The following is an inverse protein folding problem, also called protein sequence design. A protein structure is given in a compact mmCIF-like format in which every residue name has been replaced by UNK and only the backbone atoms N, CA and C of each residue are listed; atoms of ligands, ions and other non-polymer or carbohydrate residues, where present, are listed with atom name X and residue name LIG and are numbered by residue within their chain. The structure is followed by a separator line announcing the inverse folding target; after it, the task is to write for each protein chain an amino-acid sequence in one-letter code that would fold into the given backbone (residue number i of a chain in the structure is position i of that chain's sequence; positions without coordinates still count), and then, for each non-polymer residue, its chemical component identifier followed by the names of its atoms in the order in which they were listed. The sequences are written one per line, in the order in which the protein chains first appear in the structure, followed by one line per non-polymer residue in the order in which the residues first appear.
data_IF_483975464271
#
_entry.id   IF_483975464271
#
_cell.length_a   1.000
_cell.length_b   1.000
_cell.length_c   1.000
_cell.angle_alpha   90.00
_cell.angle_beta   90.00
_cell.angle_gamma   90.00
#
_symmetry.space_group_name_H-M   'P 1'
#
loop_
_entity.id
_entity.type
_entity.pdbx_description
1 polymer ?
#
# COMPACT_ATOMS: atom_id res chain seq x y z
N UNK A 1 -35.45 21.02 -35.52
CA UNK A 1 -34.04 20.53 -34.97
C UNK A 1 -34.13 20.42 -33.38
N UNK A 2 -33.97 18.71 -33.45
CA UNK A 2 -33.76 18.70 -31.93
C UNK A 2 -32.67 18.63 -31.31
N UNK A 3 -32.40 19.65 -30.09
CA UNK A 3 -31.00 19.54 -29.44
C UNK A 3 -30.52 18.36 -28.92
N UNK A 4 -29.35 17.87 -29.22
CA UNK A 4 -28.75 16.32 -28.02
C UNK A 4 -28.82 16.86 -27.05
N UNK A 5 -29.98 16.04 -26.10
CA UNK A 5 -30.40 15.88 -24.89
C UNK A 5 -28.78 15.62 -23.80
N UNK A 6 -28.91 16.61 -23.03
CA UNK A 6 -28.20 16.03 -21.77
C UNK A 6 -28.80 15.21 -21.02
N UNK A 7 -28.54 13.84 -21.27
CA UNK A 7 -28.71 13.07 -20.17
C UNK A 7 -27.16 12.06 -20.31
N UNK A 8 -26.77 11.44 -18.97
CA UNK A 8 -27.21 12.06 -18.00
C UNK A 8 -25.83 11.53 -17.26
N UNK A 9 -25.42 12.19 -16.18
CA UNK A 9 -23.71 12.01 -15.40
C UNK A 9 -24.43 11.09 -14.28
N UNK A 10 -25.61 10.23 -13.78
CA UNK A 10 -25.84 9.87 -13.08
C UNK A 10 -25.66 8.43 -12.78
N UNK A 11 -24.09 8.23 -12.32
CA UNK A 11 -23.67 7.25 -12.31
C UNK A 11 -24.71 6.36 -11.09
N UNK A 12 -25.18 5.10 -12.03
CA UNK A 12 -25.29 4.03 -11.09
C UNK A 12 -25.83 3.68 -9.41
N UNK A 13 -26.49 3.76 -8.44
CA UNK A 13 -26.06 3.40 -7.13
C UNK A 13 -25.18 2.63 -7.35
N UNK A 14 -24.85 1.40 -8.20
CA UNK A 14 -24.12 0.67 -7.87
C UNK A 14 -22.82 0.98 -8.31
N UNK A 15 -22.32 1.44 -9.62
CA UNK A 15 -20.89 2.14 -9.89
C UNK A 15 -20.68 3.05 -8.76
N UNK A 16 -21.33 3.56 -7.96
CA UNK A 16 -21.34 4.57 -6.60
C UNK A 16 -20.80 3.78 -5.23
N UNK A 17 -21.18 2.81 -5.21
CA UNK A 17 -20.50 1.55 -3.80
C UNK A 17 -19.66 1.34 -4.60
N UNK A 18 -19.06 0.72 -5.58
CA UNK A 18 -17.86 -0.17 -6.18
C UNK A 18 -16.71 1.16 -5.94
N UNK A 19 -16.99 2.22 -6.41
CA UNK A 19 -15.97 3.55 -6.38
C UNK A 19 -15.76 3.53 -4.91
N UNK A 20 -16.49 3.95 -4.39
CA UNK A 20 -16.48 4.13 -2.86
C UNK A 20 -15.36 3.14 -2.28
N UNK A 21 -15.56 1.97 -2.04
CA UNK A 21 -14.76 0.86 -2.06
C UNK A 21 -13.42 0.90 -2.60
N UNK A 22 -12.99 1.12 -3.88
CA UNK A 22 -12.22 1.54 -4.37
C UNK A 22 -11.01 2.33 -4.02
N UNK A 23 -11.90 3.80 -3.46
CA UNK A 23 -11.73 4.59 -2.69
C UNK A 23 -10.84 4.47 -1.45
N UNK A 24 -11.84 3.54 -0.99
CA UNK A 24 -10.94 3.25 0.84
C UNK A 24 -9.64 2.45 0.54
N UNK A 25 -9.99 1.66 -0.36
CA UNK A 25 -8.35 0.59 -0.77
C UNK A 25 -7.55 1.35 -1.14
N UNK A 26 -7.68 2.51 -2.10
CA UNK A 26 -6.54 3.43 -2.54
C UNK A 26 -6.04 4.44 -1.46
N UNK A 27 -6.63 4.54 -0.56
CA UNK A 27 -6.14 5.45 0.58
C UNK A 27 -5.47 4.42 2.04
N UNK A 28 -5.54 3.29 1.83
CA UNK A 28 -5.03 2.28 2.18
C UNK A 28 -3.33 2.03 1.91
N UNK A 29 -3.62 2.07 0.76
CA UNK A 29 -2.10 1.79 -0.01
C UNK A 29 -1.46 3.10 -0.36
N UNK A 30 -1.91 4.36 -0.34
CA UNK A 30 -1.03 5.14 0.04
C UNK A 30 -0.69 5.49 1.00
N UNK A 31 -1.64 5.08 2.23
CA UNK A 31 -0.82 5.22 3.88
C UNK A 31 0.05 3.90 4.26
N UNK A 32 0.42 2.95 3.24
CA UNK A 32 0.71 1.60 2.96
C UNK A 32 2.56 2.53 3.05
N UNK A 33 2.49 3.20 1.83
CA UNK A 33 3.86 3.55 0.91
C UNK A 33 4.27 4.53 1.67
N UNK A 34 3.41 5.68 2.41
CA UNK A 34 3.61 6.67 3.01
C UNK A 34 4.77 5.67 4.15
N UNK A 35 4.07 5.15 4.52
CA UNK A 35 4.87 4.17 6.40
C UNK A 35 5.73 3.54 5.95
N UNK A 36 6.23 3.09 4.74
CA UNK A 36 7.58 2.34 4.05
C UNK A 36 8.66 3.40 3.59
N UNK A 37 8.77 4.38 2.95
CA UNK A 37 9.09 5.44 2.40
C UNK A 37 9.55 5.99 3.91
N UNK A 38 8.53 6.30 4.87
CA UNK A 38 8.87 7.11 6.26
C UNK A 38 9.80 6.18 7.26
N UNK A 39 10.15 4.72 7.04
CA UNK A 39 10.38 3.86 8.12
C UNK A 39 9.18 3.86 9.14
N UNK A 40 8.23 4.39 9.14
CA UNK A 40 7.29 4.08 9.66
C UNK A 40 6.40 2.66 10.31
N UNK A 41 7.16 1.64 10.65
CA UNK A 41 7.16 0.27 10.34
C UNK A 41 6.05 -0.31 11.47
N UNK A 42 5.97 0.17 12.76
CA UNK A 42 4.68 0.51 13.88
C UNK A 42 3.64 0.44 13.30
N UNK A 43 3.42 1.83 12.72
CA UNK A 43 2.19 2.07 11.64
C UNK A 43 1.71 1.12 10.70
N UNK A 44 2.63 1.45 10.39
CA UNK A 44 2.79 0.16 9.01
C UNK A 44 1.55 -1.23 8.98
N UNK A 45 2.27 -1.98 10.59
CA UNK A 45 1.67 -3.26 11.02
C UNK A 45 0.27 -2.66 11.82
N UNK A 46 -0.27 -1.92 12.15
CA UNK A 46 -1.27 -1.25 12.04
C UNK A 46 -2.79 -0.77 11.09
N UNK A 47 -1.66 -0.37 9.87
CA UNK A 47 -2.60 -0.03 9.30
C UNK A 47 -2.90 -1.14 8.18
N UNK A 48 -1.91 -2.20 7.66
CA UNK A 48 -1.92 -3.25 7.34
C UNK A 48 -3.10 -4.24 7.89
N UNK A 49 -3.26 -4.15 9.53
CA UNK A 49 -4.01 -5.01 10.00
C UNK A 49 -5.39 -4.32 9.99
N UNK A 50 -5.65 -2.96 9.73
CA UNK A 50 -6.93 -2.41 9.39
C UNK A 50 -7.68 -2.98 8.15
N UNK A 51 -6.55 -2.43 7.08
CA UNK A 51 -6.90 -2.86 5.46
C UNK A 51 -7.38 -4.46 5.54
N UNK A 52 -6.42 -5.37 6.37
CA UNK A 52 -7.10 -6.68 6.34
C UNK A 52 -8.34 -6.70 6.76
N UNK A 53 -8.99 -6.51 7.90
CA UNK A 53 -10.12 -6.34 8.24
C UNK A 53 -11.30 -5.99 7.79
N UNK A 54 -10.81 -4.65 6.88
CA UNK A 54 -11.51 -4.04 5.89
C UNK A 54 -12.05 -5.21 4.84
N UNK A 55 -10.97 -5.61 3.93
CA UNK A 55 -11.03 -6.75 3.16
C UNK A 55 -12.05 -8.04 3.58
N UNK A 56 -11.83 -8.30 4.85
CA UNK A 56 -12.39 -9.23 5.08
C UNK A 56 -13.88 -9.00 5.42
N UNK A 57 -14.26 -8.19 6.12
CA UNK A 57 -15.58 -7.38 6.04
C UNK A 57 -16.09 -7.65 4.67
N UNK A 58 -15.73 -6.88 3.80
CA UNK A 58 -15.95 -6.69 2.19
C UNK A 58 -16.41 -7.95 1.67
N UNK A 59 -15.49 -8.80 2.16
CA UNK A 59 -15.59 -10.12 1.00
C UNK A 59 -16.34 -11.07 2.23
N UNK A 60 -16.61 -11.05 3.20
CA UNK A 60 -17.15 -11.93 4.14
C UNK A 60 -18.80 -12.39 4.02
N UNK A 61 -19.58 -10.68 3.35
CA UNK A 61 -21.05 -11.25 3.34
C UNK A 61 -21.24 -11.54 1.59
N UNK A 62 -22.76 -11.65 1.56
CA UNK A 62 -22.99 -12.38 0.51
C UNK A 62 -23.20 -11.18 -0.71
N UNK A 63 -22.60 -11.10 -1.17
CA UNK A 63 -22.36 -9.96 -2.41
C UNK A 63 -23.53 -9.90 -3.57
N UNK A 64 -24.29 -9.12 -3.63
CA UNK A 64 -25.29 -9.51 -4.76
C UNK A 64 -25.10 -9.91 -6.25
N UNK A 65 -25.67 -10.35 -6.50
CA UNK A 65 -25.08 -11.05 -8.21
C UNK A 65 -24.71 -10.24 -8.78
N UNK A 66 -25.04 -8.83 -9.06
CA UNK A 66 -24.85 -7.61 -9.99
C UNK A 66 -23.83 -7.17 -9.68
N UNK A 67 -23.30 -6.93 -8.67
CA UNK A 67 -22.04 -6.75 -8.20
C UNK A 67 -20.47 -7.60 -7.87
N UNK A 68 -20.70 -9.11 -8.63
CA UNK A 68 -19.53 -9.60 -8.72
C UNK A 68 -18.62 -9.83 -9.49
N UNK A 69 -19.02 -9.11 -10.95
CA UNK A 69 -17.84 -8.94 -11.78
C UNK A 69 -16.89 -8.19 -11.72
N UNK A 70 -17.55 -6.66 -10.64
CA UNK A 70 -16.92 -5.59 -10.45
C UNK A 70 -15.92 -5.89 -9.06
N UNK A 71 -16.28 -7.04 -8.33
CA UNK A 71 -15.77 -7.37 -6.92
C UNK A 71 -14.76 -8.15 -7.13
N UNK A 72 -14.65 -8.95 -8.43
CA UNK A 72 -13.45 -9.93 -8.76
C UNK A 72 -13.10 -8.91 -9.20
N UNK A 73 -12.80 -7.90 -10.37
CA UNK A 73 -12.01 -7.17 -11.49
C UNK A 73 -11.27 -6.24 -9.85
N UNK A 74 -11.95 -5.85 -8.94
CA UNK A 74 -11.24 -5.35 -7.37
C UNK A 74 -10.74 -5.64 -6.73
N UNK A 75 -11.03 -7.33 -6.77
CA UNK A 75 -9.70 -8.42 -5.93
C UNK A 75 -8.75 -8.21 -6.87
N UNK A 76 -8.93 -8.63 -8.14
CA UNK A 76 -7.95 -8.51 -8.77
C UNK A 76 -6.38 -6.92 -9.24
N UNK A 77 -7.38 -6.24 -9.25
CA UNK A 77 -6.17 -4.57 -8.75
C UNK A 77 -5.76 -4.48 -7.35
N UNK A 78 -6.56 -5.14 -6.16
CA UNK A 78 -6.43 -5.33 -4.87
C UNK A 78 -4.95 -6.14 -4.62
N UNK A 79 -4.47 -7.71 -5.57
CA UNK A 79 -3.62 -8.12 -5.82
C UNK A 79 -2.81 -7.22 -6.24
N UNK A 80 -2.86 -6.62 -7.32
CA UNK A 80 -1.92 -5.57 -8.20
C UNK A 80 -0.94 -4.85 -7.24
N UNK A 81 -2.00 -3.79 -6.52
CA UNK A 81 -1.61 -3.67 -5.63
C UNK A 81 -0.30 -3.77 -4.71
N UNK A 82 -0.83 -5.05 -3.95
CA UNK A 82 0.05 -5.71 -2.76
C UNK A 82 1.07 -6.13 -3.38
N UNK A 83 1.07 -6.66 -4.53
CA UNK A 83 2.59 -6.66 -5.26
C UNK A 83 3.68 -5.70 -5.51
N UNK A 84 2.72 -4.27 -5.84
CA UNK A 84 3.95 -3.21 -6.28
C UNK A 84 4.25 -3.36 -4.54
N UNK A 85 3.28 -3.08 -3.54
CA UNK A 85 3.58 -2.81 -1.87
C UNK A 85 4.74 -3.39 -2.23
N UNK A 86 4.56 -5.15 -2.02
CA UNK A 86 6.02 -5.85 -1.91
C UNK A 86 7.73 -5.35 -2.31
N UNK A 87 7.02 -5.15 -3.78
CA UNK A 87 8.14 -4.60 -4.21
C UNK A 87 9.09 -3.18 -3.51
N UNK A 88 8.41 -2.53 -2.90
CA UNK A 88 8.62 -1.08 -2.26
C UNK A 88 9.02 -1.79 -0.93
N UNK A 89 8.70 -2.78 -0.14
CA UNK A 89 9.32 -3.13 0.75
C UNK A 89 10.10 -3.90 0.71
N UNK A 90 10.75 -4.61 -0.33
CA UNK A 90 12.01 -5.72 -0.60
C UNK A 90 13.51 -4.38 -0.76
N UNK A 91 12.87 -3.53 -1.94
CA UNK A 91 13.67 -2.07 -1.92
C UNK A 91 13.94 -1.59 -0.87
N UNK A 92 13.46 -1.15 -0.01
CA UNK A 92 13.28 -0.51 1.54
C UNK A 92 14.00 -1.63 2.30
N UNK A 93 14.06 -2.77 2.27
CA UNK A 93 14.46 -3.63 3.40
C UNK A 93 16.24 -3.78 2.66
N UNK A 94 16.50 -4.02 1.80
CA UNK A 94 17.70 -3.64 0.59
C UNK A 94 18.53 -2.48 1.27
N UNK A 95 17.78 -0.89 1.13
CA UNK A 95 18.18 0.08 1.49
C UNK A 95 18.84 0.09 3.34
N UNK A 96 18.04 -0.15 3.94
CA UNK A 96 18.53 -0.79 5.15
C UNK A 96 20.02 -1.51 5.64
N UNK A 97 19.60 -2.68 4.65
CA UNK A 97 20.33 -3.50 4.66
C UNK A 97 21.66 -2.89 4.85
N UNK A 98 21.89 -2.37 3.58
CA UNK A 98 23.36 -1.36 2.90
C UNK A 98 23.71 -0.43 3.61
N UNK A 99 22.56 0.40 4.44
CA UNK A 99 23.21 1.45 5.34
C UNK A 99 23.68 0.72 6.55
N UNK A 100 23.31 -0.07 7.53
CA UNK A 100 23.84 -1.26 8.27
C UNK A 100 25.40 -1.56 7.84
N UNK A 101 25.45 -2.14 6.72
CA UNK A 101 26.79 -2.60 6.15
C UNK A 101 27.62 -1.18 6.34
N UNK A 102 27.68 -0.43 5.70
CA UNK A 102 28.28 1.04 5.66
C UNK A 102 28.58 1.51 7.41
N UNK A 103 27.45 1.44 8.10
CA UNK A 103 27.67 1.66 9.00
C UNK A 103 28.86 0.80 10.31
N UNK A 104 29.11 -0.66 9.80
CA UNK A 104 29.47 -1.82 10.47
C UNK A 104 30.91 -1.17 10.22
N UNK A 105 31.09 -0.73 8.32
CA UNK A 105 32.50 -0.72 8.08
C UNK A 105 32.91 0.60 8.99
N UNK A 106 32.29 1.87 8.95
CA UNK A 106 32.79 3.19 9.63
C UNK A 106 33.11 3.18 10.94
N UNK A 107 32.30 2.08 11.75
CA UNK A 107 32.93 1.89 13.24
C UNK A 107 34.14 0.80 13.50
N UNK A 108 34.21 0.35 12.28
CA UNK A 108 35.70 -0.68 12.43
C UNK A 108 36.74 0.22 11.98
N UNK A 109 36.85 1.07 10.90
CA UNK A 109 37.48 2.38 10.43
C UNK A 109 37.93 3.10 12.00
N UNK A 110 36.86 3.84 12.48
CA UNK A 110 36.85 4.24 13.49
C UNK A 110 37.43 3.72 14.77
N UNK A 111 37.71 2.64 15.14
CA UNK A 111 37.98 1.95 15.92
C UNK A 111 39.91 1.47 16.11
N UNK A 112 40.26 1.52 14.73
CA UNK A 112 41.34 1.33 14.33
C UNK A 112 42.18 2.79 14.45
N UNK A 113 41.79 3.57 13.71
CA UNK A 113 41.99 5.44 13.83
C UNK A 113 42.06 5.19 15.62
N UNK A 114 41.27 5.17 15.98
CA UNK A 114 41.26 5.45 17.36
C UNK A 114 43.01 4.51 18.39
N UNK A 115 42.90 3.20 17.72
CA UNK A 115 44.21 2.22 18.05
C UNK A 115 45.81 2.72 17.41
N UNK A 116 45.40 3.36 16.37
CA UNK A 116 46.67 3.96 15.84
C UNK A 116 47.18 5.17 16.69
N UNK A 117 46.14 6.14 16.82
CA UNK A 117 46.27 7.24 17.68
C UNK A 117 46.59 7.46 19.21
N UNK A 118 46.90 6.17 19.82
CA UNK A 118 46.33 5.83 21.16
C UNK A 118 47.64 5.86 21.88
N UNK A 119 48.71 6.14 21.04
CA UNK A 119 50.30 6.29 21.24
C UNK A 119 50.46 7.67 21.86
#
# INVERSE_FOLDING_TARGET
MPSPDLDRSSLTSEQTWISSQRAVISQYSAKIESCIEGGAWQMLAFVLRSRECYLRDLYSGTIAAQFKPEMTVLAEEILGQDKLLNEIVETQKNIVRQKQLAFGRNKRALSKYDQDNSY
#
